data_IF_654768584403
#
_entry.id   IF_654768584403
#
_cell.length_a   1.000
_cell.length_b   1.000
_cell.length_c   1.000
_cell.angle_alpha   90.00
_cell.angle_beta   90.00
_cell.angle_gamma   90.00
#
_symmetry.space_group_name_H-M   'P 1'
#
loop_
_entity.id
_entity.type
_entity.pdbx_description
1 polymer ?
#
# COMPACT_ATOMS: atom_id res chain seq x y z
N UNK A 1 -6.21 -14.17 15.99
CA UNK A 1 -7.33 -14.05 15.48
C UNK A 1 -6.64 -12.85 14.82
N UNK A 2 -7.19 -12.64 13.29
CA UNK A 2 -7.15 -11.38 12.89
C UNK A 2 -8.31 -10.72 11.82
N UNK A 3 -9.02 -9.48 12.34
CA UNK A 3 -10.20 -8.97 12.06
C UNK A 3 -10.27 -7.24 11.63
N UNK A 4 -10.70 -7.08 10.28
CA UNK A 4 -10.96 -5.86 9.63
C UNK A 4 -11.77 -5.00 10.51
N UNK A 5 -13.00 -5.92 11.22
CA UNK A 5 -13.94 -5.14 12.12
C UNK A 5 -14.19 -6.11 13.51
N UNK A 6 -14.10 -5.42 14.19
CA UNK A 6 -14.42 -5.70 15.78
C UNK A 6 -15.45 -5.68 16.30
N UNK A 7 -16.54 -4.76 15.95
CA UNK A 7 -17.83 -4.17 15.81
C UNK A 7 -18.75 -5.79 15.66
N UNK A 8 -18.54 -6.41 14.82
CA UNK A 8 -19.14 -8.10 14.33
C UNK A 8 -18.80 -9.18 15.50
N UNK A 9 -17.89 -9.18 15.73
CA UNK A 9 -17.35 -10.25 16.91
C UNK A 9 -18.35 -10.36 18.09
N UNK A 10 -18.75 -11.66 18.36
CA UNK A 10 -19.44 -11.67 19.55
C UNK A 10 -18.86 -11.27 20.75
N UNK A 11 -19.48 -10.70 21.42
CA UNK A 11 -19.31 -9.63 22.80
C UNK A 11 -18.64 -10.84 24.18
N UNK A 12 -19.48 -12.41 23.57
CA UNK A 12 -18.70 -13.45 24.31
C UNK A 12 -16.94 -13.57 23.85
N UNK A 13 -16.71 -13.13 23.44
CA UNK A 13 -15.36 -12.99 22.86
C UNK A 13 -14.43 -12.20 23.53
N UNK A 14 -15.17 -11.47 23.36
CA UNK A 14 -14.97 -9.68 23.91
C UNK A 14 -14.42 -9.97 25.65
N UNK A 15 -14.89 -10.76 26.67
CA UNK A 15 -15.14 -10.51 27.73
C UNK A 15 -13.83 -11.01 27.86
N UNK A 16 -13.25 -10.01 29.37
CA UNK A 16 -12.23 -10.66 30.41
C UNK A 16 -11.53 -12.23 30.21
N UNK A 17 -10.57 -12.82 30.38
CA UNK A 17 -10.20 -14.22 30.29
C UNK A 17 -10.93 -15.09 28.90
N UNK A 18 -10.77 -14.28 27.83
CA UNK A 18 -10.83 -14.86 26.32
C UNK A 18 -9.94 -14.34 25.37
N UNK A 19 -9.95 -13.05 25.17
CA UNK A 19 -9.16 -12.38 23.95
C UNK A 19 -8.52 -11.11 25.12
N UNK A 20 -7.16 -11.45 25.42
CA UNK A 20 -6.43 -10.73 26.53
C UNK A 20 -5.81 -9.65 25.89
N UNK A 21 -5.39 -9.48 24.60
CA UNK A 21 -4.82 -8.63 23.80
C UNK A 21 -5.31 -8.16 22.63
N UNK A 22 -5.59 -6.90 22.31
CA UNK A 22 -6.65 -6.75 21.30
C UNK A 22 -5.72 -5.14 20.71
N UNK A 23 -4.85 -5.58 19.33
CA UNK A 23 -4.03 -4.80 18.92
C UNK A 23 -4.88 -4.68 17.36
N UNK A 24 -4.78 -3.06 17.98
CA UNK A 24 -4.68 -2.19 16.48
C UNK A 24 -3.72 -1.72 14.98
N UNK A 25 -4.45 -2.30 13.87
CA UNK A 25 -3.41 -1.96 12.80
C UNK A 25 -4.11 -1.14 11.81
N UNK A 26 -3.33 0.07 12.79
CA UNK A 26 -3.69 1.55 11.33
C UNK A 26 -2.87 1.76 9.66
N UNK A 27 -3.05 1.77 8.77
CA UNK A 27 -3.09 2.28 7.74
C UNK A 27 -1.32 3.01 8.34
N UNK A 28 -0.16 2.59 7.09
CA UNK A 28 0.87 3.36 7.60
C UNK A 28 1.39 4.72 7.06
N UNK A 29 1.91 5.30 8.13
CA UNK A 29 2.70 6.38 7.96
C UNK A 29 3.57 7.20 7.03
N UNK A 30 3.63 7.75 6.26
CA UNK A 30 5.04 8.42 5.27
C UNK A 30 6.22 7.36 6.02
N UNK A 31 6.36 7.60 7.17
CA UNK A 31 7.88 6.31 7.46
C UNK A 31 7.91 5.28 7.46
N UNK A 32 6.24 4.96 7.61
CA UNK A 32 6.38 3.16 7.43
C UNK A 32 5.95 3.29 6.04
N UNK A 33 5.20 4.02 5.43
CA UNK A 33 5.51 3.34 3.88
C UNK A 33 7.10 3.51 2.81
N UNK A 34 7.92 4.66 3.36
CA UNK A 34 8.68 4.69 3.35
C UNK A 34 9.53 3.49 3.32
N UNK A 35 9.67 2.89 4.52
CA UNK A 35 10.47 1.75 4.76
C UNK A 35 9.78 0.01 4.47
N UNK A 36 8.24 0.38 4.10
CA UNK A 36 7.98 -0.58 3.09
C UNK A 36 8.23 -0.63 1.81
N UNK A 37 8.06 0.48 1.21
CA UNK A 37 8.87 0.64 -0.37
C UNK A 37 10.35 -0.13 -0.22
N UNK A 38 11.28 0.43 0.76
CA UNK A 38 12.35 -0.34 0.73
C UNK A 38 12.80 -1.55 0.72
N UNK A 39 11.67 -2.03 1.65
CA UNK A 39 11.50 -3.84 1.69
C UNK A 39 11.21 -4.33 0.79
N UNK A 40 10.14 -3.84 -0.57
CA UNK A 40 9.59 -4.21 -1.32
C UNK A 40 10.72 -4.11 -2.91
N UNK A 41 11.20 -3.00 -2.72
CA UNK A 41 12.37 -2.51 -3.66
C UNK A 41 13.90 -3.26 -2.88
N UNK A 42 14.22 -4.05 -2.14
CA UNK A 42 15.77 -4.29 -2.26
C UNK A 42 15.88 -5.50 -3.28
N UNK A 43 14.85 -6.01 -3.53
CA UNK A 43 15.53 -7.27 -5.21
C UNK A 43 15.30 -7.01 -6.56
N UNK A 44 14.57 -5.11 -6.48
CA UNK A 44 14.86 -4.60 -7.72
C UNK A 44 16.04 -4.05 -8.23
N UNK A 45 16.17 -4.01 -9.62
CA UNK A 45 17.43 -3.26 -9.97
C UNK A 45 16.88 -1.87 -9.84
N UNK A 46 17.50 -0.86 -9.01
CA UNK A 46 16.47 0.51 -9.18
C UNK A 46 18.23 1.81 -9.94
N UNK A 47 17.72 2.64 -10.15
CA UNK A 47 18.41 3.61 -10.66
C UNK A 47 19.55 4.18 -8.69
N UNK A 48 20.36 4.64 -8.83
CA UNK A 48 21.34 5.35 -8.08
C UNK A 48 20.16 6.90 -8.10
N UNK A 49 20.20 6.98 -6.56
CA UNK A 49 19.19 8.23 -6.09
C UNK A 49 18.03 8.54 -6.67
N UNK A 50 17.45 7.18 -6.36
CA UNK A 50 16.05 7.57 -6.16
C UNK A 50 15.52 7.89 -4.89
N UNK A 51 14.48 8.76 -4.46
CA UNK A 51 14.04 9.39 -3.11
C UNK A 51 12.91 8.26 -2.95
N UNK A 52 12.52 7.18 -2.33
CA UNK A 52 11.47 6.47 -1.85
C UNK A 52 10.70 7.41 -0.65
N UNK A 53 11.32 8.68 0.01
CA UNK A 53 10.71 9.19 0.73
C UNK A 53 9.79 10.30 -0.08
N UNK A 54 10.52 11.11 -0.83
CA UNK A 54 9.11 11.61 -1.75
C UNK A 54 8.10 10.86 -2.16
N UNK A 55 8.16 9.63 -2.89
CA UNK A 55 7.22 8.95 -3.57
C UNK A 55 6.03 8.53 -2.37
N UNK A 56 6.65 8.01 -1.17
CA UNK A 56 6.04 7.84 -0.04
C UNK A 56 5.18 8.88 0.49
N UNK A 57 5.24 10.35 0.46
CA UNK A 57 4.52 11.47 0.77
C UNK A 57 3.45 11.75 -0.53
N UNK A 58 3.35 10.97 -1.98
CA UNK A 58 2.62 10.87 -2.63
C UNK A 58 1.21 9.85 -2.33
N UNK A 59 1.77 9.43 -1.59
CA UNK A 59 0.40 7.67 -1.39
C UNK A 59 0.18 7.69 -0.28
N UNK A 60 -0.57 9.39 0.07
CA UNK A 60 -1.53 9.31 0.94
C UNK A 60 -2.56 8.49 1.16
N UNK A 61 -2.94 7.90 2.40
CA UNK A 61 -4.06 7.34 2.90
C UNK A 61 -3.79 5.34 2.22
N UNK A 62 -2.84 5.26 1.44
CA UNK A 62 -2.48 3.59 1.21
C UNK A 62 -2.32 2.93 2.15
N UNK A 63 -2.88 1.76 1.67
CA UNK A 63 -2.39 0.17 2.60
C UNK A 63 -0.54 -0.06 1.73
N UNK A 64 -0.49 -0.66 3.15
CA UNK A 64 1.11 -1.64 3.17
C UNK A 64 0.57 -2.28 1.72
N UNK A 65 -0.94 -3.18 0.98
CA UNK A 65 -0.41 -3.57 0.09
C UNK A 65 -0.54 -2.75 -1.12
N UNK A 66 -1.29 -1.41 -0.95
CA UNK A 66 -0.98 -0.58 -2.30
C UNK A 66 0.88 -0.36 -2.56
N UNK A 67 1.60 0.18 -1.01
CA UNK A 67 2.90 0.27 -1.41
C UNK A 67 3.37 -0.88 -2.24
N UNK A 68 3.31 -2.84 -1.89
CA UNK A 68 3.50 -3.30 -2.42
C UNK A 68 3.26 -3.04 -3.97
N UNK A 69 2.23 -3.04 -4.36
CA UNK A 69 1.37 -2.56 -5.67
C UNK A 69 1.95 -1.78 -6.69
N UNK A 70 2.63 -0.52 -6.12
CA UNK A 70 3.32 0.47 -6.78
C UNK A 70 4.47 -0.13 -6.85
N UNK A 71 5.27 -0.98 -5.95
CA UNK A 71 6.81 -1.43 -6.24
C UNK A 71 6.76 -2.49 -7.68
N UNK A 72 5.73 -3.22 -7.88
CA UNK A 72 5.37 -4.00 -8.75
C UNK A 72 5.04 -3.13 -10.19
N UNK A 73 3.89 -2.61 -10.26
CA UNK A 73 3.98 -1.56 -11.23
C UNK A 73 5.12 -0.64 -11.55
N UNK A 74 6.23 -0.02 -10.99
CA UNK A 74 7.21 0.81 -11.17
C UNK A 74 8.13 -0.29 -12.08
N UNK A 75 8.29 -1.42 -11.67
CA UNK A 75 8.90 -2.88 -12.07
C UNK A 75 8.04 -3.19 -13.49
N UNK A 76 6.89 -2.57 -14.04
CA UNK A 76 6.30 -3.39 -14.84
C UNK A 76 6.15 -1.84 -16.42
N UNK A 77 6.94 -0.42 -15.64
CA UNK A 77 6.52 -0.05 -16.35
C UNK A 77 8.18 0.25 -17.14
N UNK A 78 9.38 -0.27 -16.37
CA UNK A 78 10.56 -0.55 -16.89
C UNK A 78 10.65 -1.86 -17.55
N UNK A 79 9.64 -2.86 -17.57
CA UNK A 79 9.85 -3.78 -18.08
C UNK A 79 9.23 -3.96 -19.56
N UNK A 80 8.19 -2.61 -19.80
CA UNK A 80 7.61 -2.12 -21.14
C UNK A 80 8.54 -1.25 -22.22
N UNK A 81 9.20 -0.77 -20.77
CA UNK A 81 10.28 -0.17 -21.82
C UNK A 81 11.29 -0.05 -22.31
N UNK A 82 11.53 -1.94 -21.89
CA UNK A 82 12.32 -2.96 -22.15
C UNK A 82 14.16 -2.09 -21.42
N UNK A 83 13.64 -1.81 -20.31
CA UNK A 83 14.80 -1.68 -19.40
C UNK A 83 14.88 -2.30 -18.18
N UNK A 84 16.49 -2.48 -17.54
CA UNK A 84 16.66 -3.38 -16.69
C UNK A 84 16.68 -2.92 -15.94
N UNK A 85 16.59 -1.56 -15.21
CA UNK A 85 16.70 -0.64 -14.41
C UNK A 85 15.08 0.47 -14.15
N UNK A 86 15.01 0.21 -12.74
CA UNK A 86 13.81 1.39 -12.60
C UNK A 86 14.22 2.49 -11.92
N UNK A 87 13.57 3.80 -12.67
CA UNK A 87 14.07 5.04 -12.62
C UNK A 87 12.61 5.76 -11.35
N UNK A 88 13.06 6.87 -11.28
CA UNK A 88 12.31 7.61 -10.02
C UNK A 88 10.68 8.02 -10.87
N UNK A 89 10.72 8.06 -12.30
CA UNK A 89 9.17 8.70 -12.71
C UNK A 89 8.55 7.08 -12.81
N UNK A 90 9.07 6.64 -12.99
CA UNK A 90 8.30 4.81 -12.77
C UNK A 90 7.81 4.66 -11.89
N UNK A 91 8.38 4.90 -10.78
CA UNK A 91 7.62 5.13 -9.82
C UNK A 91 6.50 6.23 -9.25
N UNK A 92 6.67 7.27 -9.93
CA UNK A 92 5.47 8.42 -9.72
C UNK A 92 4.30 8.11 -10.74
N UNK A 93 4.78 7.15 -11.77
CA UNK A 93 3.88 6.95 -12.79
C UNK A 93 2.70 5.52 -11.71
N UNK A 94 3.42 4.41 -11.52
CA UNK A 94 2.82 3.67 -10.49
C UNK A 94 2.23 3.63 -9.44
N UNK A 95 2.42 4.87 -8.75
CA UNK A 95 1.75 5.91 -8.13
C UNK A 95 0.18 6.47 -8.16
N UNK A 96 0.55 6.89 -9.76
CA UNK A 96 -0.82 7.79 -10.29
C UNK A 96 -1.49 6.60 -10.85
N UNK A 97 -1.22 5.32 -11.43
CA UNK A 97 -1.68 4.11 -11.99
C UNK A 97 -2.90 3.76 -10.62
N UNK A 98 -1.72 3.28 -9.55
CA UNK A 98 -2.70 2.18 -8.15
C UNK A 98 -3.74 3.02 -7.68
N UNK A 99 -3.39 4.36 -7.44
CA UNK A 99 -4.29 5.40 -6.89
C UNK A 99 -5.46 5.53 -7.27
N UNK A 100 -5.21 6.09 -8.85
CA UNK A 100 -6.30 6.42 -9.77
C UNK A 100 -7.29 4.84 -9.65
N UNK A 101 -6.78 3.53 -9.68
CA UNK A 101 -7.62 2.30 -9.81
C UNK A 101 -8.69 2.02 -8.80
N UNK A 102 -8.27 2.73 -7.26
CA UNK A 102 -8.41 2.63 -6.34
C UNK A 102 -9.69 3.55 -6.04
N UNK A 103 -9.32 4.49 -6.42
CA UNK A 103 -10.52 5.63 -6.05
C UNK A 103 -11.68 5.27 -7.35
N UNK A 104 -11.32 4.81 -8.52
CA UNK A 104 -12.44 4.46 -9.31
C UNK A 104 -13.23 3.05 -9.15
N UNK A 105 -12.38 2.32 -8.05
CA UNK A 105 -13.18 0.95 -7.45
C UNK A 105 -14.15 1.51 -6.42
N UNK A 106 -13.53 2.63 -5.24
CA UNK A 106 -14.35 3.10 -4.41
C UNK A 106 -15.28 3.71 -4.83
N UNK A 107 -15.46 4.58 -6.04
CA UNK A 107 -16.59 5.30 -6.69
C UNK A 107 -17.39 4.56 -7.37
N UNK A 108 -17.27 3.41 -7.78
CA UNK A 108 -18.19 2.75 -8.88
C UNK A 108 -19.18 1.95 -7.56
N UNK A 109 -18.11 1.53 -6.03
CA UNK A 109 -18.90 0.74 -5.13
C UNK A 109 -20.06 2.05 -4.40
N UNK A 110 -19.37 3.23 -4.57
CA UNK A 110 -20.23 4.20 -3.61
C UNK A 110 -21.54 4.78 -4.88
N UNK A 111 -21.66 4.21 -5.98
CA UNK A 111 -22.75 4.60 -7.23
C UNK A 111 -23.63 3.36 -6.69
N UNK A 112 -22.97 1.94 -6.59
CA UNK A 112 -23.95 0.76 -6.76
C UNK A 112 -24.56 0.76 -5.64
N UNK A 113 -24.53 1.28 -4.53
CA UNK A 113 -25.08 1.46 -2.77
C UNK A 113 -26.08 2.70 -3.01
N UNK A 114 -26.03 3.37 -4.21
CA UNK A 114 -27.20 4.79 -3.66
C UNK A 114 -28.40 4.25 -4.62
#
# INVERSE_FOLDING_TARGET
MCTNRIDILDDALLRPGRIDRKIEFPNPNVDARTEILKIHSRKMNLMRGIDMRKIAQEMNGSSGAEVKAVCTEAGMFALRERRMFVTQEDFEMAVAKVMKKDAEKNMSLRKLWK
#
